data_IF_852110436618
#
_entry.id   IF_852110436618
#
_cell.length_a   1.000
_cell.length_b   1.000
_cell.length_c   1.000
_cell.angle_alpha   90.00
_cell.angle_beta   90.00
_cell.angle_gamma   90.00
#
_symmetry.space_group_name_H-M   'P 1'
#
loop_
_entity.id
_entity.type
_entity.pdbx_description
1 polymer ?
#
# COMPACT_ATOMS: atom_id res chain seq x y z
N UNK A 1 -12.24 9.03 7.74
CA UNK A 1 -12.96 8.69 6.69
C UNK A 1 -12.91 9.26 5.28
N UNK A 2 -12.31 10.77 5.24
CA UNK A 2 -11.49 11.42 3.85
C UNK A 2 -10.70 11.01 3.27
N UNK A 3 -9.47 10.39 4.26
CA UNK A 3 -8.45 10.31 3.92
C UNK A 3 -8.37 8.68 2.97
N UNK A 4 -9.26 8.08 3.47
CA UNK A 4 -9.70 6.22 3.35
C UNK A 4 -10.51 6.61 1.95
N UNK A 5 -11.34 7.49 1.62
CA UNK A 5 -11.54 7.81 0.27
C UNK A 5 -10.60 8.41 -0.88
N UNK A 6 -9.44 9.15 -0.27
CA UNK A 6 -8.89 9.50 -1.06
C UNK A 6 -7.86 8.86 -1.47
N UNK A 7 -7.52 7.83 -0.82
CA UNK A 7 -6.55 6.44 -0.94
C UNK A 7 -7.13 5.71 -1.78
N UNK A 8 -8.64 5.03 -1.49
CA UNK A 8 -9.45 4.65 -2.28
C UNK A 8 -9.26 4.17 -4.03
N UNK A 9 -9.84 6.26 -3.95
CA UNK A 9 -9.50 6.83 -5.52
C UNK A 9 -8.45 6.60 -6.01
N UNK A 10 -7.04 6.75 -5.46
CA UNK A 10 -6.10 7.04 -5.55
C UNK A 10 -5.38 5.72 -5.88
N UNK A 11 -5.95 4.75 -5.58
CA UNK A 11 -5.42 3.29 -5.31
C UNK A 11 -6.53 2.76 -6.58
N UNK A 12 -7.63 2.92 -7.01
CA UNK A 12 -8.45 2.19 -7.90
C UNK A 12 -7.74 2.36 -8.94
N UNK A 13 -7.10 2.73 -9.53
CA UNK A 13 -6.20 2.58 -10.67
C UNK A 13 -5.19 1.35 -10.94
N UNK A 14 -4.57 1.31 -9.61
CA UNK A 14 -3.66 0.12 -9.18
C UNK A 14 -4.15 -0.88 -9.12
N UNK A 15 -5.28 -0.86 -8.23
CA UNK A 15 -6.50 -2.24 -7.65
C UNK A 15 -7.21 -2.68 -8.82
N UNK A 16 -7.12 -2.47 -9.70
CA UNK A 16 -7.98 -3.14 -11.41
C UNK A 16 -7.17 -3.95 -11.59
N UNK A 17 -5.69 -4.08 -11.47
CA UNK A 17 -4.75 -5.57 -12.14
C UNK A 17 -4.48 -5.91 -10.97
N UNK A 18 -5.06 -5.73 -10.05
CA UNK A 18 -4.28 -6.38 -8.66
C UNK A 18 -5.34 -7.49 -8.23
N UNK A 19 -4.84 -8.98 -8.41
CA UNK A 19 -5.85 -9.98 -7.62
C UNK A 19 -6.61 -9.79 -6.85
N UNK A 20 -7.64 -10.23 -6.18
CA UNK A 20 -8.48 -9.79 -5.15
C UNK A 20 -7.43 -10.02 -4.13
N UNK A 21 -6.92 -11.24 -3.96
CA UNK A 21 -6.38 -11.66 -2.56
C UNK A 21 -5.46 -10.26 -2.36
N UNK A 22 -4.65 -9.85 -2.92
CA UNK A 22 -3.92 -8.84 -3.22
C UNK A 22 -4.39 -7.01 -2.58
N UNK A 23 -5.43 -7.14 -3.23
CA UNK A 23 -7.14 -6.39 -3.01
C UNK A 23 -7.19 -6.51 -1.44
N UNK A 24 -8.06 -7.30 -0.91
CA UNK A 24 -7.84 -7.54 0.28
C UNK A 24 -6.81 -7.47 1.23
N UNK A 25 -5.45 -8.22 1.27
CA UNK A 25 -4.58 -7.51 1.73
C UNK A 25 -4.28 -5.72 1.95
N UNK A 26 -4.45 -5.31 0.88
CA UNK A 26 -4.73 -3.63 0.72
C UNK A 26 -5.34 -3.42 1.78
N UNK A 27 -6.82 -3.41 1.57
CA UNK A 27 -7.51 -3.02 2.30
C UNK A 27 -7.06 -3.23 3.42
N UNK A 28 -7.07 -4.20 4.07
CA UNK A 28 -6.75 -4.63 5.67
C UNK A 28 -5.90 -3.47 5.91
N UNK A 29 -4.66 -3.14 5.35
CA UNK A 29 -3.78 -2.38 5.88
C UNK A 29 -4.16 -0.63 5.71
N UNK A 30 -5.25 -0.42 5.08
CA UNK A 30 -5.89 0.36 4.91
C UNK A 30 -6.84 1.06 6.04
N UNK A 31 -6.94 -0.17 6.47
CA UNK A 31 -8.06 -0.01 7.47
C UNK A 31 -7.58 -0.29 8.62
N UNK A 32 -5.79 -0.80 9.25
CA UNK A 32 -5.01 -0.72 10.49
C UNK A 32 -4.29 0.75 10.13
N UNK A 33 -4.23 0.88 9.07
CA UNK A 33 -2.46 2.20 8.94
C UNK A 33 -2.90 2.76 7.73
N UNK A 34 -3.82 3.97 7.83
CA UNK A 34 -4.18 4.74 6.37
C UNK A 34 -3.17 5.39 6.36
N UNK A 35 -2.13 6.21 7.00
CA UNK A 35 -1.21 6.54 7.14
C UNK A 35 0.03 6.16 6.87
N UNK A 36 0.48 4.87 6.99
CA UNK A 36 1.56 4.03 6.41
C UNK A 36 1.07 3.81 5.27
N UNK A 37 -0.28 3.81 4.26
CA UNK A 37 -0.25 3.30 3.22
C UNK A 37 0.06 4.72 2.03
N UNK A 38 -0.88 5.94 2.71
CA UNK A 38 -0.07 7.24 2.20
C UNK A 38 1.13 7.31 2.36
N UNK A 39 2.21 6.81 2.65
CA UNK A 39 3.43 7.05 2.78
C UNK A 39 3.92 6.57 2.00
N UNK A 40 3.37 5.11 1.93
CA UNK A 40 4.28 4.05 0.68
C UNK A 40 3.73 4.63 -0.58
N UNK A 41 2.61 5.09 -0.76
CA UNK A 41 1.63 5.71 -2.16
C UNK A 41 2.84 6.63 -2.37
N UNK A 42 2.91 7.79 -1.44
CA UNK A 42 3.96 8.69 -1.69
C UNK A 42 5.48 8.97 -2.16
N UNK A 43 5.99 7.59 -1.57
CA UNK A 43 7.45 7.41 -2.07
C UNK A 43 7.35 6.81 -3.08
N UNK A 44 6.44 5.85 -3.68
CA UNK A 44 6.46 5.15 -4.91
C UNK A 44 5.78 6.16 -5.85
N UNK A 45 5.34 7.13 -5.77
CA UNK A 45 4.64 8.32 -7.07
C UNK A 45 6.19 9.13 -6.90
N UNK A 46 6.82 9.34 -5.90
CA UNK A 46 8.27 10.29 -5.91
C UNK A 46 9.40 9.53 -6.90
N UNK A 47 9.49 8.06 -6.24
CA UNK A 47 10.15 7.09 -7.60
C UNK A 47 9.86 7.39 -9.13
N UNK A 48 8.30 6.97 -9.50
CA UNK A 48 7.85 6.93 -10.58
C UNK A 48 8.25 8.52 -11.20
N UNK A 49 7.87 9.74 -10.80
CA UNK A 49 8.32 10.89 -10.91
C UNK A 49 10.19 10.40 -11.42
N UNK A 50 10.47 10.27 -10.50
CA UNK A 50 11.90 10.20 -11.12
C UNK A 50 12.44 9.28 -12.46
N UNK A 51 10.86 8.70 -12.81
CA UNK A 51 11.80 8.04 -14.19
C UNK A 51 11.72 6.48 -14.10
N UNK A 52 11.00 6.26 -12.46
CA UNK A 52 11.29 4.20 -12.45
C UNK A 52 9.99 3.64 -12.74
N UNK A 53 10.11 2.55 -12.90
CA UNK A 53 8.79 1.47 -13.36
C UNK A 53 7.75 1.88 -12.25
N UNK A 54 6.56 2.04 -12.77
CA UNK A 54 5.44 1.71 -11.36
C UNK A 54 5.69 0.35 -10.57
N UNK A 55 5.96 -0.62 -11.44
CA UNK A 55 6.13 -2.11 -10.58
C UNK A 55 7.18 -2.28 -9.82
N UNK A 56 8.45 -1.23 -10.62
CA UNK A 56 9.83 -1.26 -9.56
C UNK A 56 9.44 -0.32 -8.09
N UNK A 57 8.90 0.57 -8.78
CA UNK A 57 9.39 1.85 -7.88
C UNK A 57 8.15 0.96 -6.12
N UNK A 58 6.94 0.86 -6.46
CA UNK A 58 6.28 0.10 -5.87
C UNK A 58 6.99 -1.33 -5.19
N UNK A 59 7.56 -1.91 -5.65
CA UNK A 59 8.34 -3.23 -5.16
C UNK A 59 9.59 -2.47 -4.34
N UNK A 60 10.15 -1.72 -4.57
CA UNK A 60 11.54 -1.18 -3.94
C UNK A 60 10.50 0.04 -2.28
N UNK A 61 9.58 0.37 -2.58
CA UNK A 61 8.74 0.79 -1.33
C UNK A 61 8.80 -0.50 -0.38
N UNK A 62 8.12 -0.65 -0.56
CA UNK A 62 7.54 -2.06 -0.01
C UNK A 62 8.66 -3.10 0.63
N UNK A 63 9.69 -3.11 -0.25
CA UNK A 63 11.03 -3.96 0.48
C UNK A 63 11.53 -2.77 1.62
N UNK A 64 11.39 -1.44 1.04
CA UNK A 64 12.47 -0.43 1.69
C UNK A 64 11.35 -0.52 3.41
N UNK A 65 9.83 -0.61 3.29
CA UNK A 65 8.91 -0.89 4.43
C UNK A 65 8.47 -1.85 4.97
N UNK A 66 9.12 -3.42 4.53
CA UNK A 66 8.70 -4.47 4.28
C UNK A 66 8.82 -4.79 6.55
N UNK A 67 9.99 -4.41 6.87
CA UNK A 67 9.76 -4.51 8.19
C UNK A 67 8.40 -3.84 9.00
N UNK A 68 7.81 -2.34 8.85
CA UNK A 68 6.62 -2.17 8.70
C UNK A 68 5.06 -2.74 8.08
N UNK A 69 5.31 -3.90 7.59
CA UNK A 69 4.33 -4.52 6.11
C UNK A 69 4.13 -5.68 7.89
N UNK A 70 5.40 -6.17 7.98
CA UNK A 70 5.52 -7.24 8.70
C UNK A 70 4.77 -7.11 9.78
N UNK A 71 4.83 -5.89 10.61
CA UNK A 71 4.56 -5.74 12.04
C UNK A 71 3.08 -5.83 11.84
N UNK A 72 2.85 -4.71 10.84
CA UNK A 72 0.89 -4.52 10.53
C UNK A 72 0.27 -5.84 10.30
N UNK A 73 1.20 -6.61 8.90
CA UNK A 73 0.44 -8.03 9.08
C UNK A 73 0.83 -9.36 10.12
N UNK A 74 1.70 -9.49 11.13
CA UNK A 74 1.79 -9.94 11.99
C UNK A 74 0.99 -9.48 12.93
N UNK A 75 0.25 -8.28 13.19
CA UNK A 75 -0.90 -7.68 13.99
C UNK A 75 -2.01 -7.97 13.56
N UNK A 76 -2.36 -8.33 11.96
CA UNK A 76 -3.56 -8.84 11.57
C UNK A 76 -3.55 -10.34 11.99
N UNK A 77 -2.62 -11.14 11.96
CA UNK A 77 -2.61 -12.60 12.28
C UNK A 77 -2.68 -13.10 14.05
N UNK A 78 -2.29 -11.85 14.61
CA UNK A 78 -2.07 -12.39 16.41
C UNK A 78 -3.03 -12.48 16.66
N UNK A 79 -4.89 -11.92 16.28
CA UNK A 79 -6.09 -11.89 16.60
C UNK A 79 -6.58 -12.80 16.09
N UNK A 80 -6.05 -13.86 16.64
CA UNK A 80 -7.06 -15.42 16.85
C UNK A 80 -6.78 -15.70 18.03
#
# INVERSE_FOLDING_TARGET
MFQKMLLKHMLAPALKNVPEEQKQKILAIVDKDPDFLMRIAKEAEVKIKGGMDQMTALKEVFKANEEALRKLTSSLLDNN
#
